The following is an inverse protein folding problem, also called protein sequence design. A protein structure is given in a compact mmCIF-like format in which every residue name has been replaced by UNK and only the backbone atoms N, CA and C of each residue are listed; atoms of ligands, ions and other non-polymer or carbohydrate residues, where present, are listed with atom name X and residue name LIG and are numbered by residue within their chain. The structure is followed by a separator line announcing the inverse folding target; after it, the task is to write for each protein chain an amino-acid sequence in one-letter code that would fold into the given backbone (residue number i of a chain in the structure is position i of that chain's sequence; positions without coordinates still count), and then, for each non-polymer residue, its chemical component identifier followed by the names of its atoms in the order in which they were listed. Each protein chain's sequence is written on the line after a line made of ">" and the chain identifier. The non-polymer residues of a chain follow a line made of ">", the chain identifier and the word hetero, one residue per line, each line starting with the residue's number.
data_IF_100635125625
#
_entry.id   IF_100635125625
#
_cell.length_a   1.000
_cell.length_b   1.000
_cell.length_c   1.000
_cell.angle_alpha   90.00
_cell.angle_beta   90.00
_cell.angle_gamma   90.00
#
_symmetry.space_group_name_H-M   'P 1'
#
loop_
_entity.id
_entity.type
_entity.pdbx_description
1 polymer ?
#
# COMPACT_ATOMS: atom_id res chain seq x y z
N UNK A 1 13.24 0.16 2.02
CA UNK A 1 13.80 -0.16 2.95
C UNK A 1 15.43 -1.06 3.17
N UNK A 2 15.97 -0.43 3.75
CA UNK A 2 17.29 -1.39 3.34
C UNK A 2 17.41 -2.45 4.37
N UNK A 3 18.41 -3.44 4.00
CA UNK A 3 19.43 -4.16 4.68
C UNK A 3 19.90 -3.98 6.16
N UNK A 4 19.75 -4.94 7.01
CA UNK A 4 20.82 -4.64 8.22
C UNK A 4 22.44 -4.87 7.78
N UNK A 5 22.46 -3.73 8.02
CA UNK A 5 24.42 -3.68 7.98
C UNK A 5 25.32 -3.04 9.16
N UNK A 6 24.46 -3.71 10.14
CA UNK A 6 25.18 -3.26 11.90
C UNK A 6 25.94 -4.29 12.19
N UNK A 7 26.64 -4.24 13.59
CA UNK A 7 27.83 -5.34 13.73
C UNK A 7 26.84 -6.90 13.81
N UNK A 8 27.69 -7.68 13.22
CA UNK A 8 27.52 -8.83 13.33
C UNK A 8 25.80 -9.29 12.57
N UNK A 9 25.64 -8.73 11.47
CA UNK A 9 25.30 -8.92 10.42
C UNK A 9 25.62 -9.57 9.30
N UNK A 10 25.80 -10.99 8.76
CA UNK A 10 26.03 -11.43 7.89
C UNK A 10 25.49 -11.40 6.25
N UNK A 11 25.63 -11.07 5.34
CA UNK A 11 25.11 -10.13 3.79
C UNK A 11 23.39 -10.10 3.89
N UNK A 12 23.75 -9.03 5.37
CA UNK A 12 22.60 -7.82 4.95
C UNK A 12 21.63 -8.47 5.70
N UNK A 13 21.62 -9.28 6.61
CA UNK A 13 20.91 -10.32 7.69
C UNK A 13 21.10 -10.41 8.79
N UNK A 14 19.76 -10.70 9.76
CA UNK A 14 19.76 -11.03 11.27
C UNK A 14 20.30 -12.54 11.12
N UNK A 15 21.41 -12.65 12.12
CA UNK A 15 22.06 -13.82 12.75
C UNK A 15 21.96 -13.41 14.28
N UNK A 16 21.61 -14.88 14.35
CA UNK A 16 21.77 -15.37 15.95
C UNK A 16 22.99 -15.87 16.42
N UNK A 17 23.19 -15.57 17.94
CA UNK A 17 24.54 -16.04 18.51
C UNK A 17 24.60 -17.44 18.43
N UNK A 18 26.17 -17.78 17.93
CA UNK A 18 26.17 -19.03 17.84
C UNK A 18 27.66 -19.35 18.98
N UNK A 19 27.65 -20.10 20.33
CA UNK A 19 28.66 -20.17 21.06
C UNK A 19 29.31 -21.61 20.73
N UNK A 20 29.20 -22.27 19.85
CA UNK A 20 30.30 -22.88 18.92
C UNK A 20 31.67 -23.04 18.52
N UNK A 21 31.44 -21.37 17.71
CA UNK A 21 31.77 -20.60 16.57
C UNK A 21 32.10 -19.43 17.32
N UNK A 22 32.34 -19.20 18.78
CA UNK A 22 32.16 -17.42 19.07
C UNK A 22 31.44 -16.42 18.08
N UNK A 23 30.57 -16.81 17.39
CA UNK A 23 29.91 -15.47 16.05
C UNK A 23 29.18 -14.82 17.36
N UNK A 24 28.90 -13.59 17.54
CA UNK A 24 27.84 -12.87 18.33
C UNK A 24 26.89 -12.22 17.59
N UNK A 25 26.07 -12.19 18.11
CA UNK A 25 24.40 -12.11 17.02
C UNK A 25 24.31 -10.25 16.81
N UNK A 26 23.73 -10.75 15.50
CA UNK A 26 23.80 -8.95 15.12
C UNK A 26 22.98 -7.70 15.72
N UNK A 27 23.41 -7.04 16.53
CA UNK A 27 22.70 -6.04 16.75
C UNK A 27 22.10 -5.02 15.65
N UNK A 28 20.85 -5.15 16.69
CA UNK A 28 19.39 -4.19 16.00
C UNK A 28 20.12 -2.63 16.17
N UNK A 29 20.43 -1.59 15.14
CA UNK A 29 21.32 -0.66 14.72
C UNK A 29 20.01 0.52 14.73
N UNK A 30 19.86 1.90 14.80
CA UNK A 30 18.87 2.89 14.80
C UNK A 30 18.78 2.88 13.43
N UNK A 31 19.56 3.30 12.90
CA UNK A 31 19.65 3.52 11.73
C UNK A 31 18.20 2.71 10.73
N UNK A 32 18.78 1.22 10.89
CA UNK A 32 17.80 0.25 10.20
C UNK A 32 16.51 0.65 11.40
N UNK A 33 16.35 0.33 12.54
CA UNK A 33 14.96 0.77 12.77
C UNK A 33 14.16 2.30 12.55
N UNK A 34 15.10 3.16 12.26
CA UNK A 34 14.51 4.84 11.47
C UNK A 34 14.06 4.45 10.17
N UNK A 35 14.98 3.59 9.07
CA UNK A 35 14.27 3.21 8.01
C UNK A 35 13.12 2.10 7.68
N UNK A 36 12.92 1.33 9.01
CA UNK A 36 11.57 0.78 9.18
C UNK A 36 10.73 1.95 9.45
N UNK A 37 10.53 2.49 10.21
CA UNK A 37 9.30 3.64 10.64
C UNK A 37 9.63 4.61 9.30
N UNK A 38 10.21 5.01 8.58
CA UNK A 38 10.14 6.15 7.71
C UNK A 38 9.41 4.99 6.43
N UNK A 39 9.45 3.95 6.55
CA UNK A 39 9.16 3.46 5.01
C UNK A 39 6.81 2.61 5.88
N UNK A 40 7.08 2.58 7.11
CA UNK A 40 5.31 2.72 7.32
C UNK A 40 5.02 3.98 7.35
N UNK A 41 5.70 4.73 7.46
CA UNK A 41 5.14 6.84 7.73
C UNK A 41 4.51 6.80 6.40
N UNK A 42 5.77 6.71 5.26
CA UNK A 42 5.49 6.86 4.16
C UNK A 42 4.39 6.14 3.31
N UNK A 43 4.00 4.87 4.20
CA UNK A 43 2.68 4.29 3.41
C UNK A 43 1.38 4.83 4.13
N UNK A 44 1.57 5.82 5.39
CA UNK A 44 0.06 6.09 5.84
C UNK A 44 0.54 7.67 5.19
N UNK A 45 1.34 8.22 4.66
CA UNK A 45 0.79 10.14 3.81
C UNK A 45 1.03 9.23 2.78
N UNK A 46 1.21 8.53 1.91
CA UNK A 46 0.90 8.58 0.64
C UNK A 46 -0.76 7.83 0.37
N UNK A 47 -1.13 7.26 1.42
CA UNK A 47 -2.92 7.06 1.71
C UNK A 47 -3.67 8.39 2.00
N UNK A 48 -2.52 9.58 1.99
CA UNK A 48 -3.12 11.02 2.38
C UNK A 48 -3.74 11.05 3.86
N UNK A 49 -2.84 9.72 4.63
CA UNK A 49 -3.19 10.41 5.96
C UNK A 49 -2.32 11.07 6.44
N UNK A 50 -2.63 11.49 8.17
CA UNK A 50 -1.68 12.68 8.58
C UNK A 50 -1.09 11.52 9.93
N UNK A 51 0.15 11.66 10.26
CA UNK A 51 0.62 10.82 11.32
C UNK A 51 0.46 11.43 12.24
N UNK A 52 -0.46 9.96 13.42
CA UNK A 52 -0.60 10.23 14.78
C UNK A 52 0.23 9.34 15.56
N UNK A 53 1.23 9.57 16.53
CA UNK A 53 2.11 9.19 17.36
C UNK A 53 0.91 8.31 18.49
N UNK A 54 -0.28 8.73 18.91
CA UNK A 54 -1.02 8.26 19.37
C UNK A 54 -2.35 6.98 19.02
N UNK A 55 -1.87 7.21 17.47
CA UNK A 55 -2.92 6.11 16.98
C UNK A 55 -2.08 4.75 15.97
N UNK A 56 -2.15 3.61 16.95
CA UNK A 56 -1.31 2.18 16.54
C UNK A 56 -2.61 1.92 15.08
N UNK A 57 -3.82 2.34 14.62
CA UNK A 57 -4.33 1.95 13.58
C UNK A 57 -4.27 2.49 12.45
N UNK A 58 -3.50 3.68 12.19
CA UNK A 58 -2.90 4.20 11.53
C UNK A 58 -2.58 3.46 9.98
N UNK A 59 -1.52 2.92 10.29
CA UNK A 59 -0.77 1.99 9.15
C UNK A 59 -2.36 0.69 8.39
N UNK A 60 -2.75 0.61 9.29
CA UNK A 60 -4.13 0.00 8.91
C UNK A 60 -5.24 0.76 7.84
N UNK A 61 -5.47 1.91 8.47
CA UNK A 61 -6.33 2.37 7.70
C UNK A 61 -5.80 3.31 6.26
N UNK A 62 -4.22 2.97 6.32
CA UNK A 62 -3.58 3.53 5.26
C UNK A 62 -3.74 2.64 4.03
N UNK A 63 -3.55 1.46 4.12
CA UNK A 63 -3.75 0.17 3.65
C UNK A 63 -5.13 -0.28 2.89
N UNK A 64 -6.17 0.16 3.71
CA UNK A 64 -7.27 0.05 3.38
C UNK A 64 -7.67 1.03 2.37
N UNK A 65 -7.08 2.42 2.75
CA UNK A 65 -7.33 3.46 1.68
C UNK A 65 -7.03 3.18 0.37
N UNK A 66 -5.73 2.76 0.30
CA UNK A 66 -4.40 2.49 -0.42
C UNK A 66 -5.30 1.26 -1.56
N UNK A 67 -6.16 0.56 -1.33
CA UNK A 67 -7.03 -0.60 -1.66
C UNK A 67 -7.62 -0.35 -2.19
N UNK A 68 -8.75 0.61 -1.82
CA UNK A 68 -10.01 0.92 -2.25
C UNK A 68 -9.42 2.18 -3.18
N UNK A 69 -8.90 3.08 -3.39
CA UNK A 69 -8.24 3.68 -4.76
C UNK A 69 -7.65 3.02 -5.22
N UNK A 70 -7.11 1.68 -5.45
CA UNK A 70 -6.55 0.79 -6.31
C UNK A 70 -8.06 0.08 -7.30
N UNK A 71 -9.32 0.26 -6.32
CA UNK A 71 -10.83 -0.24 -6.82
C UNK A 71 -11.57 0.42 -7.35
N UNK A 72 -10.96 1.89 -7.14
CA UNK A 72 -12.25 3.06 -7.49
C UNK A 72 -10.88 3.68 -8.59
N UNK A 73 -10.21 2.73 -9.52
CA UNK A 73 -9.73 2.89 -10.95
C UNK A 73 -11.35 2.98 -11.31
N UNK A 74 -11.56 3.82 -11.53
CA UNK A 74 -13.39 3.42 -12.53
C UNK A 74 -12.97 3.21 -13.30
N UNK A 75 -13.82 1.87 -14.04
CA UNK A 75 -13.73 1.73 -15.15
C UNK A 75 -13.77 2.77 -16.09
N UNK A 76 -12.59 3.01 -16.45
CA UNK A 76 -12.79 4.65 -17.68
C UNK A 76 -13.18 3.54 -19.03
N UNK A 77 -14.50 3.88 -18.71
CA UNK A 77 -15.11 3.40 -20.19
C UNK A 77 -14.62 4.08 -21.28
N UNK A 78 -14.05 3.85 -22.16
CA UNK A 78 -13.43 4.36 -23.44
C UNK A 78 -14.38 5.06 -23.85
N UNK A 79 -14.11 6.46 -24.56
CA UNK A 79 -15.32 7.28 -25.16
C UNK A 79 -15.27 6.41 -26.77
N UNK A 80 -16.68 6.06 -26.86
CA UNK A 80 -17.33 5.18 -27.75
C UNK A 80 -18.08 4.04 -27.21
N UNK A 81 -17.42 3.40 -25.68
CA UNK A 81 -18.15 2.25 -25.45
C UNK A 81 -19.55 2.66 -24.78
N UNK A 82 -20.45 1.36 -24.83
CA UNK A 82 -21.90 0.96 -24.94
C UNK A 82 -21.75 0.87 -23.76
N UNK A 83 -22.63 1.95 -22.73
CA UNK A 83 -22.90 1.78 -21.43
C UNK A 83 -24.69 1.29 -21.19
N UNK A 84 -24.75 -0.27 -20.79
CA UNK A 84 -26.02 -0.62 -20.47
C UNK A 84 -27.15 0.66 -19.82
N UNK A 85 -28.51 0.51 -20.58
CA UNK A 85 -29.15 1.24 -19.87
C UNK A 85 -30.45 0.43 -18.81
N UNK A 86 -30.51 0.39 -17.62
CA UNK A 86 -31.39 -0.67 -17.08
C UNK A 86 -32.41 0.00 -16.58
N UNK A 87 -33.18 1.42 -17.04
CA UNK A 87 -34.16 1.17 -16.77
C UNK A 87 -35.20 1.09 -18.23
N UNK A 88 -36.34 1.91 -18.00
CA UNK A 88 -37.24 1.33 -19.01
C UNK A 88 -37.12 2.25 -20.40
N UNK A 89 -37.25 1.62 -21.86
CA UNK A 89 -36.64 2.57 -22.86
C UNK A 89 -37.72 3.97 -22.90
N UNK A 90 -38.87 3.93 -22.62
CA UNK A 90 -39.30 5.30 -22.48
C UNK A 90 -39.05 6.53 -21.52
N UNK A 91 -37.81 6.14 -20.62
CA UNK A 91 -36.93 6.88 -19.38
C UNK A 91 -35.75 7.10 -19.73
N UNK A 92 -35.32 7.24 -21.11
CA UNK A 92 -34.11 7.34 -21.87
C UNK A 92 -33.64 8.23 -21.47
N UNK A 93 -32.63 9.27 -20.79
CA UNK A 93 -32.20 10.69 -21.29
C UNK A 93 -32.14 11.07 -22.46
N UNK A 94 -32.24 12.71 -22.88
CA UNK A 94 -31.46 13.17 -23.88
C UNK A 94 -29.94 12.88 -23.99
N UNK A 95 -30.13 12.68 -25.65
CA UNK A 95 -28.58 12.29 -26.23
C UNK A 95 -28.03 10.90 -25.98
N UNK A 96 -28.98 9.74 -25.48
CA UNK A 96 -28.81 8.45 -25.72
C UNK A 96 -29.62 7.80 -26.48
N UNK A 97 -28.96 6.95 -27.16
CA UNK A 97 -28.89 5.94 -28.63
C UNK A 97 -29.62 4.47 -27.90
N UNK A 98 -30.41 4.25 -28.23
CA UNK A 98 -30.72 2.78 -28.67
C UNK A 98 -29.55 2.13 -29.43
N UNK A 99 -28.84 0.76 -28.45
CA UNK A 99 -28.24 0.01 -29.68
C UNK A 99 -29.14 -0.86 -30.85
N UNK A 100 -29.48 -0.37 -32.06
CA UNK A 100 -30.43 -1.35 -32.25
C UNK A 100 -29.50 -2.89 -33.33
N UNK A 101 -30.19 -3.98 -32.98
CA UNK A 101 -29.44 -4.65 -34.20
C UNK A 101 -29.39 -4.99 -35.48
#
# INVERSE_FOLDING_TARGET
>A
MQRIAGPGAIDGLFVEEDTGTGQPPTQITAAWMNTVQEELCTVITEAGLTLDGGDNTQLLAAIAALITAGSTGGRVVPIGSVIAWSGAISAIPAHWVLCDV
#
